data_IF_119931809710
#
_entry.id   IF_119931809710
#
_cell.length_a   1.000
_cell.length_b   1.000
_cell.length_c   1.000
_cell.angle_alpha   90.00
_cell.angle_beta   90.00
_cell.angle_gamma   90.00
#
_symmetry.space_group_name_H-M   'P 1'
#
loop_
_entity.id
_entity.type
_entity.pdbx_description
1 polymer ?
#
# COMPACT_ATOMS: atom_id res chain seq x y z
N UNK A 1 -46.94 -30.97 55.98
CA UNK A 1 -48.13 -31.51 54.54
C UNK A 1 -47.09 -32.37 53.61
N UNK A 2 -47.39 -33.34 53.13
CA UNK A 2 -47.05 -33.86 52.02
C UNK A 2 -45.59 -33.79 51.33
N UNK A 3 -44.94 -34.84 51.43
CA UNK A 3 -43.51 -35.83 50.74
C UNK A 3 -44.05 -36.21 49.39
N UNK A 4 -43.61 -35.82 48.19
CA UNK A 4 -43.04 -36.96 46.95
C UNK A 4 -42.43 -36.51 46.32
N UNK A 5 -41.56 -37.09 45.64
CA UNK A 5 -41.26 -38.75 45.42
C UNK A 5 -40.24 -38.61 43.74
N UNK A 6 -39.20 -39.66 44.16
CA UNK A 6 -37.82 -39.45 42.73
C UNK A 6 -38.56 -39.89 41.43
N UNK A 7 -37.69 -39.71 40.28
CA UNK A 7 -37.81 -40.68 39.52
C UNK A 7 -36.46 -39.99 38.73
N UNK A 8 -35.13 -41.13 38.73
CA UNK A 8 -34.16 -40.86 38.38
C UNK A 8 -34.44 -41.80 37.15
N UNK A 9 -33.49 -41.19 35.84
CA UNK A 9 -33.89 -42.07 34.69
C UNK A 9 -32.34 -42.02 33.65
N UNK A 10 -31.63 -42.72 33.74
CA UNK A 10 -30.25 -42.67 33.34
C UNK A 10 -30.32 -43.16 31.96
N UNK A 11 -29.49 -42.24 31.16
CA UNK A 11 -29.49 -43.21 29.59
C UNK A 11 -27.59 -43.15 29.15
N UNK A 12 -27.79 -44.60 29.75
CA UNK A 12 -26.08 -44.89 28.96
C UNK A 12 -26.11 -45.21 27.72
N UNK A 13 -25.43 -44.51 26.88
CA UNK A 13 -25.14 -44.90 25.58
C UNK A 13 -23.93 -45.78 25.55
N UNK A 14 -23.83 -46.51 25.06
CA UNK A 14 -23.26 -47.26 24.36
C UNK A 14 -22.28 -47.29 23.29
N UNK A 15 -20.31 -46.97 23.66
CA UNK A 15 -19.87 -47.47 22.19
C UNK A 15 -20.03 -48.24 21.56
N UNK A 16 -20.06 -48.06 20.06
CA UNK A 16 -20.05 -49.12 19.32
C UNK A 16 -18.58 -48.98 18.51
N UNK A 17 -17.93 -49.53 18.48
CA UNK A 17 -16.48 -49.34 17.58
C UNK A 17 -17.17 -50.88 16.31
N UNK A 18 -17.26 -49.73 15.03
CA UNK A 18 -16.96 -50.65 14.31
C UNK A 18 -16.03 -50.96 13.28
N UNK A 19 -14.98 -52.08 13.57
CA UNK A 19 -14.21 -52.14 12.37
C UNK A 19 -14.20 -52.09 11.40
N UNK A 20 -13.31 -51.41 10.55
CA UNK A 20 -13.42 -51.22 8.98
C UNK A 20 -11.96 -51.67 8.76
N UNK A 21 -11.37 -52.24 7.35
CA UNK A 21 -9.95 -52.97 7.42
C UNK A 21 -8.81 -51.52 7.20
N UNK A 22 -7.65 -51.93 7.60
CA UNK A 22 -6.55 -51.59 7.04
C UNK A 22 -6.33 -51.84 5.28
N UNK A 23 -7.03 -50.40 4.50
CA UNK A 23 -6.36 -50.63 3.13
C UNK A 23 -5.00 -49.69 3.42
N UNK A 24 -3.48 -51.09 3.62
CA UNK A 24 -2.27 -50.37 3.01
C UNK A 24 -2.15 -50.48 1.17
N UNK A 25 -2.08 -48.79 0.97
CA UNK A 25 -2.09 -48.90 -0.52
C UNK A 25 -0.60 -48.06 -0.20
N UNK A 26 0.32 -49.05 -0.26
CA UNK A 26 1.73 -48.07 -0.81
C UNK A 26 2.03 -48.34 -1.92
N UNK A 27 1.86 -47.11 -2.37
CA UNK A 27 2.87 -46.67 -3.62
C UNK A 27 3.55 -45.23 -3.69
N UNK A 28 4.47 -45.11 -4.90
CA UNK A 28 5.80 -44.59 -4.23
C UNK A 28 6.02 -43.17 -4.10
N UNK A 29 7.39 -42.98 -3.29
CA UNK A 29 8.12 -41.52 -3.39
C UNK A 29 8.59 -41.36 -5.55
N UNK A 30 7.92 -40.21 -5.56
CA UNK A 30 9.02 -39.88 -6.77
C UNK A 30 8.51 -38.21 -6.64
N UNK A 31 9.27 -37.68 -6.07
CA UNK A 31 9.55 -36.38 -5.31
C UNK A 31 9.69 -35.70 -7.40
N UNK A 32 8.78 -34.84 -7.68
CA UNK A 32 8.96 -34.23 -8.86
C UNK A 32 8.95 -32.69 -8.09
N UNK A 33 10.67 -32.29 -8.34
CA UNK A 33 11.39 -31.17 -8.03
C UNK A 33 10.89 -29.69 -8.96
N UNK A 34 9.63 -29.95 -10.11
CA UNK A 34 8.95 -29.37 -10.31
C UNK A 34 7.55 -28.80 -10.61
N UNK A 35 7.45 -29.50 -9.39
CA UNK A 35 5.33 -29.37 -8.89
C UNK A 35 5.68 -27.73 -8.27
N UNK A 36 6.36 -28.42 -7.07
CA UNK A 36 6.88 -26.83 -6.16
C UNK A 36 7.44 -25.60 -7.49
N UNK A 37 7.97 -25.64 -8.25
CA UNK A 37 8.53 -24.66 -9.25
C UNK A 37 7.28 -24.08 -9.78
N UNK A 38 6.52 -24.96 -10.52
CA UNK A 38 4.93 -24.84 -11.58
C UNK A 38 4.09 -23.98 -10.20
N UNK A 39 4.06 -24.54 -9.24
CA UNK A 39 2.96 -23.58 -7.97
C UNK A 39 3.62 -22.47 -7.32
N UNK A 40 4.64 -22.51 -7.06
CA UNK A 40 5.06 -21.17 -6.70
C UNK A 40 5.06 -20.04 -7.82
N UNK A 41 5.89 -20.21 -9.25
CA UNK A 41 5.50 -19.39 -10.31
C UNK A 41 4.50 -19.44 -10.67
N UNK A 42 3.37 -19.78 -10.52
CA UNK A 42 1.51 -19.39 -10.44
C UNK A 42 1.27 -18.73 -9.43
N UNK A 43 1.63 -19.33 -8.00
CA UNK A 43 1.18 -18.33 -6.67
C UNK A 43 1.80 -16.96 -7.03
N UNK A 44 2.79 -16.95 -7.75
CA UNK A 44 3.85 -15.29 -7.84
C UNK A 44 2.64 -14.91 -9.17
N UNK A 45 2.11 -15.06 -9.81
CA UNK A 45 1.66 -14.40 -10.60
C UNK A 45 0.08 -13.65 -10.52
N UNK A 46 -0.15 -14.37 -9.09
CA UNK A 46 -1.67 -13.90 -8.65
C UNK A 46 -1.37 -12.55 -7.78
N UNK A 47 -0.17 -12.02 -7.62
CA UNK A 47 0.25 -11.27 -6.48
C UNK A 47 0.47 -10.12 -6.92
N UNK A 48 -0.36 -9.11 -6.50
CA UNK A 48 -0.51 -7.76 -7.01
C UNK A 48 1.36 -6.94 -7.06
N UNK A 49 2.24 -7.23 -6.23
CA UNK A 49 3.71 -7.01 -6.34
C UNK A 49 4.38 -8.03 -6.10
N UNK A 50 5.37 -8.00 -7.14
CA UNK A 50 6.65 -9.29 -7.09
C UNK A 50 7.84 -8.61 -7.64
N UNK A 51 9.03 -9.16 -7.41
CA UNK A 51 9.90 -9.00 -7.94
C UNK A 51 10.59 -9.79 -9.11
N UNK A 52 10.96 -9.78 -10.73
CA UNK A 52 11.30 -10.29 -11.57
C UNK A 52 13.04 -9.79 -11.19
N UNK A 53 13.93 -10.79 -12.00
CA UNK A 53 15.61 -10.75 -12.08
C UNK A 53 16.26 -8.80 -12.29
N UNK A 54 14.98 -8.82 -13.06
CA UNK A 54 15.31 -7.00 -13.44
C UNK A 54 14.16 -6.21 -13.65
N UNK A 55 13.29 -6.43 -12.83
CA UNK A 55 12.58 -5.16 -12.74
C UNK A 55 11.20 -5.96 -11.12
N UNK A 56 10.55 -4.89 -10.86
CA UNK A 56 9.50 -4.74 -10.22
C UNK A 56 8.06 -4.75 -11.09
N UNK A 57 7.18 -5.67 -10.35
CA UNK A 57 6.16 -5.53 -11.39
C UNK A 57 4.92 -5.27 -10.04
N UNK A 58 4.28 -4.31 -10.35
CA UNK A 58 3.03 -3.41 -9.86
C UNK A 58 1.73 -3.83 -10.55
N UNK A 59 0.75 -4.68 -9.75
CA UNK A 59 -0.68 -4.74 -10.85
C UNK A 59 -0.70 -4.82 -12.18
N UNK A 60 0.27 -6.39 -12.76
CA UNK A 60 0.60 -6.41 -13.75
C UNK A 60 1.25 -5.10 -14.39
N UNK A 61 1.75 -4.15 -14.28
CA UNK A 61 2.94 -3.50 -14.84
C UNK A 61 4.07 -3.44 -14.46
N UNK A 62 5.01 -3.47 -15.16
CA UNK A 62 6.25 -3.63 -15.63
C UNK A 62 7.25 -2.53 -14.76
N UNK A 63 8.19 -2.48 -14.34
CA UNK A 63 8.97 -1.66 -13.69
C UNK A 63 10.42 -2.06 -13.66
N UNK A 64 10.97 -1.41 -14.82
CA UNK A 64 12.47 -2.09 -14.89
C UNK A 64 13.45 -1.32 -13.48
N UNK A 65 14.30 -1.70 -13.31
CA UNK A 65 15.37 -1.35 -12.43
C UNK A 65 16.12 -0.14 -12.67
N UNK A 66 16.45 0.69 -12.37
CA UNK A 66 17.75 1.70 -12.71
C UNK A 66 18.34 2.45 -11.32
N UNK A 67 19.95 2.31 -11.84
CA UNK A 67 20.31 3.14 -10.78
C UNK A 67 20.41 4.86 -10.23
N UNK A 68 19.86 5.07 -11.36
CA UNK A 68 19.50 6.71 -11.40
C UNK A 68 17.58 6.88 -11.43
N UNK A 69 17.29 8.05 -10.97
CA UNK A 69 16.08 8.50 -10.93
C UNK A 69 15.99 8.65 -12.39
N UNK A 70 14.68 8.22 -12.85
CA UNK A 70 13.71 8.18 -14.27
C UNK A 70 12.57 7.51 -13.71
N UNK A 71 11.47 8.58 -14.57
CA UNK A 71 10.70 8.31 -14.66
C UNK A 71 10.50 6.52 -15.13
N UNK A 72 9.56 6.14 -14.48
CA UNK A 72 8.86 5.00 -15.03
C UNK A 72 9.70 3.45 -15.07
N UNK A 73 11.22 3.95 -14.17
CA UNK A 73 11.94 3.06 -13.41
C UNK A 73 11.62 2.89 -11.85
N UNK A 74 11.84 1.33 -11.35
CA UNK A 74 12.07 1.39 -10.12
C UNK A 74 13.42 1.48 -9.52
N UNK A 75 13.85 2.57 -8.50
CA UNK A 75 15.22 2.80 -8.05
C UNK A 75 14.99 2.79 -6.61
N UNK A 76 16.27 1.63 -6.27
CA UNK A 76 16.06 1.73 -4.68
C UNK A 76 16.96 2.83 -4.15
N UNK A 77 16.31 2.95 -2.79
CA UNK A 77 16.92 4.42 -2.00
C UNK A 77 16.62 3.96 -0.60
N UNK A 78 17.09 4.79 0.09
CA UNK A 78 17.05 4.70 2.12
C UNK A 78 16.27 5.97 1.89
N UNK A 79 15.61 5.91 2.84
CA UNK A 79 14.61 7.02 3.95
C UNK A 79 15.44 7.65 4.46
N UNK A 80 15.11 8.87 4.67
CA UNK A 80 16.15 9.91 5.28
C UNK A 80 15.52 10.47 6.45
N UNK A 81 13.93 10.76 5.87
CA UNK A 81 12.72 11.67 6.87
C UNK A 81 11.38 11.91 5.94
N UNK A 82 10.66 11.20 7.04
CA UNK A 82 9.17 11.38 6.63
C UNK A 82 8.38 12.72 6.74
N UNK A 83 7.56 13.65 6.18
CA UNK A 83 7.26 14.87 6.68
C UNK A 83 5.90 14.87 6.80
N UNK A 84 5.18 14.22 6.48
CA UNK A 84 3.57 13.20 6.45
C UNK A 84 3.14 12.34 6.05
N UNK A 85 1.93 11.94 6.16
CA UNK A 85 0.92 10.84 5.39
C UNK A 85 1.47 10.78 4.05
N UNK A 86 1.76 11.52 2.93
CA UNK A 86 2.33 11.63 1.69
C UNK A 86 3.24 11.79 1.45
N UNK A 87 4.65 12.25 2.48
CA UNK A 87 5.56 12.97 1.80
C UNK A 87 6.46 12.46 2.38
N UNK A 88 7.67 12.00 1.89
CA UNK A 88 9.06 11.73 2.43
C UNK A 88 10.20 12.09 1.71
N UNK A 89 11.60 12.44 2.08
CA UNK A 89 12.80 11.97 2.04
C UNK A 89 13.38 11.09 1.78
N UNK A 90 13.84 10.79 0.93
CA UNK A 90 14.46 9.70 0.35
C UNK A 90 16.35 10.04 -0.16
N UNK A 91 17.55 9.39 -0.15
CA UNK A 91 18.52 9.25 -0.48
C UNK A 91 18.48 7.92 -1.66
N UNK A 92 19.05 8.15 -2.71
CA UNK A 92 19.92 7.47 -3.92
C UNK A 92 20.75 6.76 -3.11
N UNK A 93 20.71 5.17 -2.99
CA UNK A 93 22.06 4.23 -2.81
C UNK A 93 22.61 4.47 -3.66
N UNK A 94 22.71 4.55 -4.79
CA UNK A 94 24.04 4.99 -5.97
C UNK A 94 24.40 6.11 -6.45
N UNK A 95 23.89 7.17 -5.45
CA UNK A 95 24.07 8.54 -4.96
C UNK A 95 23.96 9.12 -4.00
N UNK A 96 24.26 8.64 -3.45
CA UNK A 96 24.43 9.58 -1.76
C UNK A 96 24.21 10.64 -1.46
N UNK A 97 24.72 11.94 -2.10
CA UNK A 97 24.47 13.18 -2.64
C UNK A 97 23.49 13.68 -2.64
N UNK A 98 22.06 12.52 -3.68
CA UNK A 98 21.19 12.77 -3.92
C UNK A 98 19.91 12.77 -2.73
N UNK A 99 19.71 13.69 -2.32
CA UNK A 99 18.82 13.89 -1.65
C UNK A 99 17.42 14.42 -1.57
N UNK A 100 16.29 13.53 -2.42
CA UNK A 100 14.72 13.99 -2.79
C UNK A 100 13.71 14.34 -2.05
N UNK A 101 13.14 15.13 -1.90
CA UNK A 101 11.27 14.67 -1.65
C UNK A 101 10.41 14.55 -2.23
N UNK A 102 9.23 13.62 -2.00
CA UNK A 102 8.76 12.84 -2.71
C UNK A 102 7.22 13.11 -2.48
N UNK A 103 6.44 13.36 -3.37
CA UNK A 103 5.06 13.24 -3.06
C UNK A 103 4.49 12.01 -3.39
N UNK A 104 3.70 11.15 -2.72
CA UNK A 104 3.18 10.09 -3.00
C UNK A 104 1.87 9.87 -3.98
N UNK A 105 2.54 9.21 -5.45
CA UNK A 105 1.68 9.54 -6.57
C UNK A 105 0.39 8.94 -6.30
N UNK A 106 -0.99 9.82 -7.02
CA UNK A 106 -2.23 9.72 -6.83
C UNK A 106 -3.13 9.29 -5.02
N UNK A 107 -2.25 10.08 -4.34
CA UNK A 107 -3.29 10.21 -3.44
C UNK A 107 -3.21 11.21 -2.15
N UNK A 108 -3.89 11.78 -1.10
CA UNK A 108 -3.80 12.92 -0.43
C UNK A 108 -3.87 12.36 1.02
N UNK A 109 -3.66 12.18 2.16
CA UNK A 109 -3.66 12.07 3.40
C UNK A 109 -4.06 13.84 3.89
N UNK A 110 -4.75 13.79 5.41
CA UNK A 110 -4.67 15.07 5.82
C UNK A 110 -3.92 16.20 6.27
N UNK A 111 -3.98 17.14 6.15
CA UNK A 111 -2.91 17.64 6.10
C UNK A 111 -2.62 17.85 7.56
N UNK A 112 -1.52 18.21 8.53
CA UNK A 112 -1.23 18.47 10.13
C UNK A 112 -1.06 19.86 10.47
N UNK A 113 -0.71 20.65 9.43
CA UNK A 113 0.29 21.64 9.22
C UNK A 113 -0.89 22.91 8.34
N UNK A 114 -1.17 24.02 8.62
CA UNK A 114 -1.51 25.25 8.07
C UNK A 114 -0.57 26.42 8.03
N UNK A 115 -0.29 27.02 6.82
CA UNK A 115 0.38 28.20 6.93
C UNK A 115 -0.67 29.51 6.99
N UNK A 116 -0.26 29.96 8.17
CA UNK A 116 -0.96 31.48 8.81
C UNK A 116 -0.03 32.41 9.21
N UNK A 117 -0.20 33.64 8.09
CA UNK A 117 0.82 34.75 8.63
C UNK A 117 2.07 34.69 8.32
N UNK A 118 2.35 33.80 7.58
CA UNK A 118 3.63 33.36 7.11
C UNK A 118 4.69 32.14 8.10
N UNK A 119 3.60 31.97 9.32
CA UNK A 119 3.71 30.88 9.77
C UNK A 119 2.90 29.28 9.82
N UNK A 120 4.13 28.74 10.49
CA UNK A 120 3.14 26.78 9.93
C UNK A 120 2.52 26.82 11.19
N UNK A 121 1.58 26.79 11.74
CA UNK A 121 0.74 26.23 12.67
C UNK A 121 0.03 24.64 12.78
N UNK A 122 0.01 23.88 13.68
CA UNK A 122 -1.09 23.04 13.61
C UNK A 122 -2.62 22.94 12.80
N UNK A 123 -3.08 22.12 12.39
CA UNK A 123 -4.14 21.67 12.11
C UNK A 123 -5.08 21.83 13.32
N UNK A 124 -6.41 21.63 13.57
CA UNK A 124 -7.25 21.22 14.61
C UNK A 124 -8.62 19.96 13.98
N UNK A 125 -9.00 19.54 15.19
CA UNK A 125 -9.94 18.46 15.02
C UNK A 125 -9.65 17.56 14.30
N UNK A 126 -11.03 16.71 13.59
CA UNK A 126 -10.64 15.70 12.76
C UNK A 126 -9.57 15.40 11.75
N UNK A 127 -9.29 16.87 11.02
CA UNK A 127 -7.76 16.72 10.00
C UNK A 127 -6.93 16.82 10.97
N UNK A 128 -6.82 17.57 11.67
CA UNK A 128 -4.87 17.04 12.78
C UNK A 128 -4.99 15.46 13.25
N UNK A 129 -6.25 14.86 13.73
CA UNK A 129 -6.34 13.29 13.91
C UNK A 129 -6.07 12.16 13.01
N UNK A 130 -6.26 12.23 12.24
CA UNK A 130 -6.35 11.59 10.56
C UNK A 130 -5.19 12.02 10.01
N UNK A 131 -4.42 13.28 10.13
CA UNK A 131 -3.40 13.60 9.12
C UNK A 131 -2.20 13.02 10.00
N UNK A 132 -2.20 13.16 11.55
CA UNK A 132 -1.30 12.15 12.42
C UNK A 132 -0.99 10.61 12.08
N UNK A 133 -2.33 10.27 12.28
CA UNK A 133 -2.63 8.52 12.12
C UNK A 133 -1.84 8.65 10.60
N UNK A 134 -2.09 8.76 9.47
CA UNK A 134 -1.24 8.45 8.18
C UNK A 134 -0.45 8.91 8.32
N UNK A 135 0.51 9.59 9.09
CA UNK A 135 2.17 9.95 9.19
C UNK A 135 2.33 9.06 9.94
N UNK A 136 1.86 8.59 10.40
CA UNK A 136 2.23 7.93 11.97
C UNK A 136 2.44 6.32 10.75
N UNK A 137 1.44 5.73 10.34
CA UNK A 137 1.41 4.92 9.49
C UNK A 137 2.47 5.21 8.38
N UNK A 138 2.21 5.62 7.69
CA UNK A 138 3.76 5.86 6.97
C UNK A 138 5.19 5.82 7.28
N UNK A 139 5.72 6.59 8.73
CA UNK A 139 6.71 6.88 9.16
C UNK A 139 6.81 5.11 9.29
N UNK A 140 6.09 4.36 10.09
CA UNK A 140 6.31 3.03 10.47
C UNK A 140 6.25 2.12 9.77
N UNK A 141 6.15 1.89 8.48
CA UNK A 141 6.12 0.95 7.48
C UNK A 141 7.42 1.82 6.32
N UNK A 142 7.50 2.96 6.13
CA UNK A 142 9.41 2.94 5.62
C UNK A 142 10.10 3.24 6.71
N UNK A 143 10.36 3.11 8.53
CA UNK A 143 11.40 2.89 9.00
C UNK A 143 11.66 1.79 8.88
N UNK A 144 10.27 0.29 8.63
CA UNK A 144 10.51 -1.05 9.50
C UNK A 144 10.90 -1.54 7.88
N UNK A 145 10.87 -0.88 6.94
CA UNK A 145 11.21 -1.72 5.49
C UNK A 145 12.45 -2.20 5.11
N UNK A 146 12.63 -3.21 4.72
CA UNK A 146 13.90 -3.77 4.54
C UNK A 146 14.71 -3.41 3.22
N UNK A 147 13.85 -2.97 2.19
CA UNK A 147 14.03 -2.19 1.01
C UNK A 147 12.89 -1.31 0.68
N UNK A 148 13.12 -0.22 -0.67
CA UNK A 148 12.30 0.94 -0.12
C UNK A 148 12.83 1.24 -1.94
N UNK A 149 11.79 0.83 -2.68
CA UNK A 149 11.86 1.48 -4.45
C UNK A 149 11.07 2.49 -4.84
N UNK A 150 11.25 3.70 -5.36
CA UNK A 150 10.60 5.18 -5.64
C UNK A 150 10.52 4.78 -6.93
N UNK A 151 8.95 4.61 -7.65
CA UNK A 151 9.31 4.79 -8.99
C UNK A 151 8.81 6.30 -9.75
N UNK A 152 9.63 7.40 -10.28
CA UNK A 152 8.74 8.49 -10.45
C UNK A 152 7.94 8.02 -11.48
N UNK A 153 7.04 9.06 -11.23
CA UNK A 153 5.79 9.18 -12.67
C UNK A 153 5.50 10.50 -13.22
N UNK A 154 5.83 10.28 -14.15
CA UNK A 154 5.10 11.69 -15.38
C UNK A 154 3.93 12.33 -15.48
N UNK A 155 3.99 13.43 -14.97
CA UNK A 155 2.41 14.37 -15.10
C UNK A 155 2.48 15.41 -15.25
N UNK A 156 1.60 15.93 -16.28
CA UNK A 156 1.31 16.53 -17.08
C UNK A 156 1.68 18.39 -16.60
N UNK A 157 1.68 18.20 -15.02
CA UNK A 157 1.92 19.91 -14.47
C UNK A 157 2.58 20.05 -13.95
N UNK A 158 3.54 20.98 -14.05
CA UNK A 158 3.89 21.62 -13.31
C UNK A 158 6.21 22.13 -13.11
N UNK A 159 6.47 21.35 -14.05
CA UNK A 159 7.74 21.42 -14.16
C UNK A 159 7.66 22.67 -15.01
N UNK A 160 9.46 22.79 -15.05
CA UNK A 160 9.87 24.25 -15.42
C UNK A 160 9.99 24.11 -16.87
N UNK A 161 10.35 24.55 -17.99
CA UNK A 161 10.35 24.04 -19.46
C UNK A 161 11.75 23.52 -19.39
N UNK A 162 12.47 23.32 -18.44
CA UNK A 162 14.12 22.95 -18.46
C UNK A 162 14.42 21.72 -18.27
N UNK A 163 13.34 20.88 -17.61
CA UNK A 163 13.44 19.51 -17.27
C UNK A 163 12.80 18.27 -17.80
N UNK A 164 13.79 17.35 -18.16
CA UNK A 164 12.80 16.52 -19.23
C UNK A 164 12.04 15.49 -18.60
N UNK A 165 11.76 14.97 -18.07
CA UNK A 165 10.84 14.15 -17.53
C UNK A 165 9.79 14.62 -16.61
N UNK A 166 9.23 15.58 -16.93
CA UNK A 166 7.94 16.68 -15.86
C UNK A 166 7.53 15.35 -14.85
N UNK A 167 8.38 15.17 -13.70
CA UNK A 167 8.72 14.28 -12.45
C UNK A 167 8.25 14.92 -11.56
N UNK A 168 8.03 16.73 -11.51
CA UNK A 168 8.27 17.77 -10.17
C UNK A 168 6.84 17.78 -10.35
N UNK A 169 6.33 17.96 -9.16
CA UNK A 169 5.15 18.84 -8.57
C UNK A 169 5.32 20.71 -8.78
N UNK A 170 4.58 21.46 -8.33
CA UNK A 170 4.50 22.74 -8.25
C UNK A 170 5.69 22.69 -7.20
N UNK A 171 5.78 22.28 -6.33
CA UNK A 171 6.57 22.35 -4.63
C UNK A 171 8.51 22.10 -5.05
N UNK A 172 8.45 21.53 -6.19
CA UNK A 172 9.83 20.66 -6.42
C UNK A 172 10.05 19.75 -5.55
N UNK A 173 8.52 18.48 -5.23
CA UNK A 173 8.77 17.34 -5.16
C UNK A 173 8.57 16.43 -6.49
N UNK A 174 9.33 15.37 -6.41
CA UNK A 174 9.23 14.13 -7.43
C UNK A 174 7.70 13.44 -6.86
N UNK A 175 6.97 12.96 -7.91
CA UNK A 175 5.85 12.23 -7.94
C UNK A 175 6.02 10.93 -7.76
N UNK A 176 5.96 10.05 -7.39
CA UNK A 176 6.03 8.89 -7.12
C UNK A 176 5.41 7.17 -6.15
N UNK A 177 5.47 6.39 -7.20
CA UNK A 177 4.86 5.50 -6.16
C UNK A 177 6.03 5.05 -5.59
N UNK A 178 5.23 4.45 -4.43
CA UNK A 178 6.54 3.73 -3.25
C UNK A 178 6.55 2.14 -3.08
N UNK A 179 7.22 1.65 -3.02
CA UNK A 179 6.87 0.38 -2.97
C UNK A 179 8.27 -0.28 -1.75
N UNK A 180 7.40 -0.90 -1.18
CA UNK A 180 8.23 -1.62 0.01
C UNK A 180 8.24 -3.55 0.38
N UNK A 181 9.66 -3.66 0.30
CA UNK A 181 9.79 -5.30 0.66
C UNK A 181 9.95 -5.08 2.29
N UNK A 182 8.79 -5.58 3.05
CA UNK A 182 8.68 -5.52 4.50
C UNK A 182 9.30 -6.30 5.30
N UNK A 183 9.49 -6.20 6.71
CA UNK A 183 10.34 -7.12 7.46
C UNK A 183 9.82 -8.30 7.48
N UNK A 184 8.11 -8.78 7.14
CA UNK A 184 7.91 -10.24 6.88
C UNK A 184 7.89 -10.76 5.88
N UNK A 185 8.98 -9.91 4.31
CA UNK A 185 9.31 -10.42 3.01
C UNK A 185 8.18 -10.61 2.24
N UNK A 186 6.76 -9.37 2.53
CA UNK A 186 5.69 -9.01 1.95
C UNK A 186 6.54 -7.78 0.64
N UNK A 187 6.16 -7.58 -0.62
CA UNK A 187 6.07 -6.88 -1.52
C UNK A 187 4.89 -5.95 -1.43
N UNK A 188 4.70 -4.73 -1.37
CA UNK A 188 3.54 -3.58 -0.92
C UNK A 188 3.92 -2.59 -1.77
N UNK A 189 2.55 -1.99 -1.88
CA UNK A 189 2.61 -0.27 -2.32
C UNK A 189 1.93 -0.04 -1.37
N UNK A 190 3.04 1.28 -0.63
CA UNK A 190 2.63 2.22 0.29
C UNK A 190 1.68 3.04 0.10
N UNK A 191 1.40 3.50 -1.43
CA UNK A 191 0.54 4.72 -1.45
C UNK A 191 -1.03 3.66 -1.77
N UNK A 192 -1.41 2.42 -2.16
CA UNK A 192 -2.23 1.73 -1.96
C UNK A 192 -2.68 1.34 -0.43
N UNK A 193 -1.69 1.11 0.18
CA UNK A 193 -1.71 0.81 1.73
C UNK A 193 -2.51 1.95 2.53
N UNK A 194 -2.18 2.92 2.07
CA UNK A 194 -2.58 3.98 2.73
C UNK A 194 -4.45 4.47 1.83
N UNK A 195 -4.63 3.97 1.26
CA UNK A 195 -6.21 4.01 0.55
C UNK A 195 -6.93 3.41 0.98
N UNK A 196 -6.40 1.98 0.88
CA UNK A 196 -6.97 0.52 1.20
C UNK A 196 -7.06 0.70 2.54
N UNK A 197 -6.50 1.18 3.78
CA UNK A 197 -6.75 1.30 5.21
C UNK A 197 -7.27 2.23 5.51
N UNK A 198 -7.84 3.25 4.46
CA UNK A 198 -8.42 4.84 4.87
C UNK A 198 -8.06 5.63 5.27
N UNK A 199 -6.12 5.79 5.35
CA UNK A 199 -5.42 6.95 5.68
C UNK A 199 -5.54 7.90 4.66
N UNK A 200 -5.74 7.89 3.59
CA UNK A 200 -5.89 8.87 2.52
C UNK A 200 -6.86 8.55 1.59
N UNK A 201 -7.27 9.63 0.48
CA UNK A 201 -8.42 9.52 -0.15
C UNK A 201 -7.27 9.76 -2.03
N UNK A 202 -7.86 9.10 -2.67
CA UNK A 202 -7.48 8.82 -4.06
C UNK A 202 -7.99 10.59 -4.42
N UNK A 203 -6.36 10.84 -4.64
CA UNK A 203 -6.28 12.59 -5.60
C UNK A 203 -5.07 12.98 -6.26
N UNK A 204 -5.11 13.81 -7.16
CA UNK A 204 -4.00 13.94 -7.60
C UNK A 204 -3.60 13.23 -8.38
N UNK A 205 -4.52 12.58 -9.10
CA UNK A 205 -4.55 11.91 -10.62
C UNK A 205 -5.40 11.73 -11.24
N UNK A 206 -5.87 11.66 -12.22
CA UNK A 206 -6.55 11.77 -13.51
C UNK A 206 -6.04 10.75 -14.48
N UNK A 207 -7.69 10.30 -15.27
CA UNK A 207 -7.77 9.80 -16.47
C UNK A 207 -8.39 10.84 -18.27
N UNK A 208 -8.48 11.93 -17.42
CA UNK A 208 -8.68 13.30 -18.37
C UNK A 208 -7.74 13.73 -18.86
N UNK A 209 -7.10 13.64 -19.38
CA UNK A 209 -6.43 14.63 -20.46
C UNK A 209 -6.07 16.33 -20.51
N UNK A 210 -7.56 16.35 -20.21
CA UNK A 210 -7.72 17.77 -19.83
C UNK A 210 -7.07 18.44 -18.06
N UNK A 211 -7.02 17.16 -17.56
CA UNK A 211 -6.78 17.41 -15.82
C UNK A 211 -5.36 17.99 -15.70
N UNK A 212 -5.16 18.84 -15.03
CA UNK A 212 -3.42 19.06 -14.45
C UNK A 212 -3.11 17.67 -13.70
N UNK A 213 -3.19 17.11 -13.28
CA UNK A 213 -3.37 15.65 -13.24
C UNK A 213 -3.38 14.29 -13.71
N UNK A 214 -3.71 14.84 -15.00
CA UNK A 214 -3.62 13.57 -16.00
C UNK A 214 -2.31 12.73 -15.70
N UNK A 215 -2.38 11.43 -16.30
CA UNK A 215 -1.62 10.49 -16.33
C UNK A 215 -2.08 9.37 -17.36
N UNK A 216 -1.07 8.86 -17.92
CA UNK A 216 -0.95 7.44 -19.00
C UNK A 216 -1.57 6.14 -18.19
N UNK A 217 -1.17 6.08 -17.20
CA UNK A 217 -1.13 4.96 -16.13
C UNK A 217 -2.74 4.53 -15.53
N UNK A 218 -3.27 4.30 -16.31
CA UNK A 218 -4.56 3.70 -16.32
C UNK A 218 -4.85 3.20 -14.86
N UNK A 219 -3.77 1.64 -15.36
CA UNK A 219 -4.00 0.54 -14.49
C UNK A 219 -3.68 1.10 -13.12
N UNK A 220 -2.81 2.07 -12.64
CA UNK A 220 -2.25 2.35 -11.46
C UNK A 220 -3.67 3.48 -10.97
N UNK A 221 -3.76 4.43 -11.96
CA UNK A 221 -5.56 4.57 -11.33
C UNK A 221 -6.60 3.76 -10.90
N UNK A 222 -6.76 2.99 -11.75
CA UNK A 222 -8.21 2.13 -11.47
C UNK A 222 -7.86 0.91 -9.83
N UNK A 223 -5.84 0.72 -10.42
CA UNK A 223 -5.78 0.04 -8.50
C UNK A 223 -5.93 1.00 -7.35
N UNK A 224 -5.60 2.34 -7.58
CA UNK A 224 -5.95 2.92 -6.23
C UNK A 224 -7.51 3.34 -6.09
N UNK A 225 -8.47 3.43 -6.73
CA UNK A 225 -10.17 3.67 -7.21
C UNK A 225 -10.34 2.63 -6.59
N UNK A 226 -10.10 1.21 -6.55
CA UNK A 226 -10.57 0.57 -6.47
C UNK A 226 -10.47 -0.03 -4.77
N UNK A 227 -9.43 0.27 -4.48
CA UNK A 227 -9.19 0.47 -2.94
C UNK A 227 -9.71 1.76 -2.14
N UNK A 228 -10.17 2.51 -3.00
CA UNK A 228 -10.72 3.74 -2.12
C UNK A 228 -12.28 2.90 -2.05
N UNK A 229 -13.06 2.75 -3.20
CA UNK A 229 -14.16 1.96 -2.79
C UNK A 229 -14.34 1.35 -2.10
N UNK A 230 -12.75 0.27 -1.35
CA UNK A 230 -13.26 -0.76 -0.90
C UNK A 230 -13.02 -0.14 0.62
N UNK A 231 -12.49 0.95 0.76
CA UNK A 231 -12.17 1.50 2.35
C UNK A 231 -13.39 2.42 2.78
N UNK A 232 -13.92 2.95 1.90
CA UNK A 232 -15.36 3.31 1.67
C UNK A 232 -16.06 2.30 2.09
N UNK A 233 -16.73 1.50 1.21
CA UNK A 233 -18.02 0.41 1.23
C UNK A 233 -17.60 0.38 3.04
N UNK A 234 -16.44 -0.22 3.64
CA UNK A 234 -16.04 -0.98 4.80
C UNK A 234 -15.65 0.45 6.03
N UNK A 235 -16.01 1.58 5.48
CA UNK A 235 -16.28 2.61 6.20
C UNK A 235 -14.90 3.06 7.20
N UNK A 236 -13.78 2.39 6.56
CA UNK A 236 -12.65 2.60 7.10
C UNK A 236 -12.12 4.06 7.13
N UNK A 237 -11.59 4.41 8.53
CA UNK A 237 -11.20 5.40 9.06
C UNK A 237 -11.46 6.94 8.27
N UNK A 238 -11.04 8.10 7.83
CA UNK A 238 -11.40 8.83 7.42
C UNK A 238 -12.53 8.70 6.72
N UNK A 239 -13.23 7.32 6.32
CA UNK A 239 -14.64 7.08 5.70
C UNK A 239 -15.32 6.63 7.00
N UNK A 240 -15.21 6.87 8.41
CA UNK A 240 -16.28 6.96 9.05
C UNK A 240 -16.55 8.13 9.41
N UNK A 241 -16.41 8.99 9.17
CA UNK A 241 -16.49 10.79 9.88
C UNK A 241 -16.76 11.44 8.48
N UNK A 242 -17.53 12.33 8.96
CA UNK A 242 -17.76 13.58 7.81
C UNK A 242 -16.36 14.31 7.14
N UNK A 243 -16.28 13.97 5.70
CA UNK A 243 -14.87 13.66 5.31
C UNK A 243 -14.77 15.35 4.76
N UNK A 244 -15.53 16.44 5.52
CA UNK A 244 -15.65 17.67 4.70
C UNK A 244 -14.66 17.76 5.83
N UNK A 245 -14.44 17.63 7.41
CA UNK A 245 -14.26 18.12 8.32
C UNK A 245 -12.46 17.65 8.67
N UNK A 246 -12.28 16.66 7.52
CA UNK A 246 -10.66 15.92 7.64
C UNK A 246 -10.15 16.65 6.80
N UNK A 247 -10.82 17.28 5.68
CA UNK A 247 -10.38 17.87 3.75
C UNK A 247 -11.31 19.17 4.00
N UNK A 248 -10.84 20.19 5.01
CA UNK A 248 -11.83 21.35 4.23
C UNK A 248 -11.46 22.07 3.58
N UNK A 249 -12.18 23.00 2.56
CA UNK A 249 -12.16 23.63 1.44
C UNK A 249 -10.99 24.86 2.12
N UNK A 250 -9.93 24.81 1.40
CA UNK A 250 -8.73 26.06 1.44
C UNK A 250 -9.35 26.96 1.07
#
# INVERSE_FOLDING_TARGET
MKKKLFLKLGLVTTLFFSSMPLIQCTFPNQKNDNDHAANEQNATKNKEVFLNENSLVLNQKEYLFSNSLQANHATEVKLKSVNDGDTAQFINLNNQNQSNKYRFFGIDTPETRIRINNRFENTKGLQYKYGKLATNFTKNYLEQAKRIWVIPQVTKSFGKKKEPQNIYDRYQRIIAIIVLLTNQNNLICLNKELVDNGYSKVYYISLNKKNPYYTENDNYYWYLKKSEQFAQKNKKLIWNNDINQIYPKK
#
